data_IF_702690707016
#
_entry.id   IF_702690707016
#
_cell.length_a   1.000
_cell.length_b   1.000
_cell.length_c   1.000
_cell.angle_alpha   90.00
_cell.angle_beta   90.00
_cell.angle_gamma   90.00
#
_symmetry.space_group_name_H-M   'P 1'
#
loop_
_entity.id
_entity.type
_entity.pdbx_description
1 polymer ?
#
# COMPACT_ATOMS: atom_id res chain seq x y z
N UNK A 1 10.63 -7.61 -20.27
CA UNK A 1 10.19 -8.89 -19.83
C UNK A 1 10.47 -8.55 -18.20
N UNK A 2 11.11 -8.83 -18.06
CA UNK A 2 11.45 -8.92 -16.26
C UNK A 2 10.92 -7.69 -15.43
N UNK A 3 10.96 -6.45 -15.95
CA UNK A 3 9.90 -5.12 -14.82
C UNK A 3 8.60 -5.31 -14.98
N UNK A 4 7.78 -6.16 -15.80
CA UNK A 4 6.42 -6.25 -15.87
C UNK A 4 5.68 -7.44 -14.86
N UNK A 5 7.14 -8.75 -14.77
CA UNK A 5 7.21 -10.02 -13.98
C UNK A 5 7.16 -9.42 -12.24
N UNK A 6 7.99 -8.34 -11.91
CA UNK A 6 8.01 -7.56 -11.22
C UNK A 6 6.77 -6.63 -10.61
N UNK A 7 6.24 -5.87 -11.23
CA UNK A 7 5.30 -4.85 -11.29
C UNK A 7 3.77 -5.96 -11.27
N UNK A 8 3.70 -7.15 -11.33
CA UNK A 8 2.95 -7.96 -10.99
C UNK A 8 2.67 -8.41 -9.69
N UNK A 9 3.89 -9.03 -9.38
CA UNK A 9 3.88 -9.22 -8.13
C UNK A 9 4.27 -8.51 -6.77
N UNK A 10 4.70 -7.17 -7.50
CA UNK A 10 4.43 -5.70 -6.39
C UNK A 10 3.02 -5.17 -6.35
N UNK A 11 2.01 -5.28 -6.91
CA UNK A 11 1.02 -5.07 -7.17
C UNK A 11 0.07 -6.02 -6.53
N UNK A 12 0.30 -7.38 -6.46
CA UNK A 12 -0.42 -8.56 -5.58
C UNK A 12 0.33 -8.13 -4.26
N UNK A 13 1.61 -7.45 -3.73
CA UNK A 13 1.97 -7.41 -2.37
C UNK A 13 1.01 -5.98 -1.99
N UNK A 14 0.79 -4.64 -2.77
CA UNK A 14 0.33 -3.55 -2.34
C UNK A 14 -1.20 -3.82 -2.38
N UNK A 15 -1.60 -5.02 -3.01
CA UNK A 15 -3.45 -5.17 -2.61
C UNK A 15 -3.93 -6.10 -1.39
N UNK A 16 -2.42 -6.77 -1.14
CA UNK A 16 -2.57 -7.69 0.27
C UNK A 16 -2.29 -6.84 1.17
N UNK A 17 -2.02 -5.88 1.12
CA UNK A 17 -1.35 -5.52 1.93
C UNK A 17 -3.00 -4.16 2.44
N UNK A 18 -2.98 -3.63 1.29
CA UNK A 18 -4.30 -2.93 1.65
C UNK A 18 -5.40 -3.46 2.01
N UNK A 19 -5.51 -4.93 1.73
CA UNK A 19 -7.07 -5.63 1.69
C UNK A 19 -6.09 -6.03 3.62
N UNK A 20 -5.02 -6.17 3.83
CA UNK A 20 -5.14 -6.32 5.68
C UNK A 20 -4.91 -5.51 5.99
N UNK A 21 -4.43 -4.03 5.72
CA UNK A 21 -5.12 -2.64 6.57
C UNK A 21 -6.50 -2.32 6.46
N UNK A 22 -7.04 -2.59 5.77
CA UNK A 22 -8.70 -1.89 5.48
C UNK A 22 -9.57 -3.09 6.16
N UNK A 23 -9.41 -4.56 6.16
CA UNK A 23 -9.96 -5.46 7.06
C UNK A 23 -9.89 -5.44 8.53
N UNK A 24 -8.53 -5.25 8.68
CA UNK A 24 -8.24 -5.04 9.91
C UNK A 24 -8.15 -3.11 10.75
N UNK A 25 -9.00 -2.93 10.08
CA UNK A 25 -8.99 -1.14 10.59
C UNK A 25 -10.37 -0.83 11.49
N UNK A 26 -11.10 -2.35 12.00
CA UNK A 26 -11.81 -1.60 12.61
C UNK A 26 -11.85 -3.11 13.59
N UNK A 27 -10.73 -3.43 14.00
CA UNK A 27 -10.35 -4.77 15.01
C UNK A 27 -9.19 -4.70 15.34
N UNK A 28 -8.16 -5.93 15.80
CA UNK A 28 -7.29 -5.46 16.25
C UNK A 28 -5.98 -5.64 14.81
N UNK A 29 -4.87 -4.82 14.68
CA UNK A 29 -3.88 -5.07 13.51
C UNK A 29 -2.74 -4.85 14.45
N UNK A 30 -1.87 -6.56 14.33
CA UNK A 30 -0.62 -6.62 15.05
C UNK A 30 -0.53 -6.83 16.19
N UNK A 31 -0.34 -5.82 17.00
CA UNK A 31 0.09 -5.70 18.16
C UNK A 31 -1.46 -3.94 19.20
N UNK A 32 -1.42 -3.53 17.88
CA UNK A 32 -2.40 -2.10 18.12
C UNK A 32 -3.91 -2.85 17.70
N UNK A 33 -4.69 -1.57 18.60
CA UNK A 33 -6.26 -1.54 18.60
C UNK A 33 -6.55 -0.35 17.61
N UNK A 34 -6.50 -0.32 16.89
CA UNK A 34 -7.26 0.84 15.53
C UNK A 34 -8.39 1.01 15.99
N UNK A 35 -9.48 -0.07 16.74
CA UNK A 35 -10.79 0.30 16.69
C UNK A 35 -10.53 1.75 18.54
N UNK A 36 -9.72 1.38 19.17
CA UNK A 36 -9.51 2.18 20.39
C UNK A 36 -8.89 3.71 20.06
N UNK A 37 -7.92 3.69 18.78
CA UNK A 37 -7.70 4.89 18.21
C UNK A 37 -7.99 5.43 17.00
N UNK A 38 -9.35 6.52 17.07
CA UNK A 38 -9.76 6.91 15.68
C UNK A 38 -8.73 6.86 14.52
N UNK A 39 -7.56 7.57 15.00
CA UNK A 39 -6.56 8.54 13.70
C UNK A 39 -6.19 7.23 13.53
N UNK A 40 -5.60 5.84 14.13
CA UNK A 40 -4.98 4.67 13.90
C UNK A 40 -5.91 4.25 12.53
N UNK A 41 -7.15 4.19 12.69
CA UNK A 41 -7.99 3.53 12.23
C UNK A 41 -8.16 4.70 10.61
N UNK A 42 -7.81 5.56 11.13
CA UNK A 42 -8.38 6.85 9.48
C UNK A 42 -6.99 6.24 8.94
N UNK A 43 -5.69 6.64 9.69
CA UNK A 43 -4.96 6.50 8.75
C UNK A 43 -4.34 5.21 7.72
N UNK A 44 -4.74 4.14 8.47
CA UNK A 44 -4.96 2.91 7.86
C UNK A 44 -5.84 2.43 6.60
N UNK A 45 -7.06 2.96 7.02
CA UNK A 45 -7.95 3.04 5.50
C UNK A 45 -7.60 4.01 4.42
N UNK A 46 -6.69 5.35 4.90
CA UNK A 46 -6.33 6.26 4.04
C UNK A 46 -5.33 5.83 3.20
N UNK A 47 -4.33 4.98 4.45
CA UNK A 47 -2.71 4.01 3.00
C UNK A 47 -3.16 3.01 2.09
N UNK A 48 -4.64 2.14 2.87
CA UNK A 48 -5.35 1.05 2.02
C UNK A 48 -5.99 1.49 0.94
N UNK A 49 -6.57 2.62 0.68
CA UNK A 49 -7.12 3.53 -0.34
C UNK A 49 -5.81 3.72 -1.20
N UNK A 50 -4.95 4.61 -0.68
CA UNK A 50 -3.54 4.97 -1.30
C UNK A 50 -3.34 3.45 -2.50
N UNK A 51 -3.14 2.81 -1.83
CA UNK A 51 -1.94 1.38 -2.06
C UNK A 51 -3.30 1.00 -3.57
N UNK A 52 -4.60 0.79 -3.23
CA UNK A 52 -5.34 0.67 -3.94
C UNK A 52 -5.35 1.59 -5.61
N UNK A 53 -5.37 2.76 -5.42
CA UNK A 53 -4.97 3.48 -6.12
C UNK A 53 -3.57 3.31 -6.81
N UNK A 54 -2.95 3.43 -6.03
CA UNK A 54 -1.23 2.76 -6.74
C UNK A 54 -1.19 1.52 -7.46
N UNK A 55 -1.99 0.55 -7.16
CA UNK A 55 -2.18 -1.06 -8.17
C UNK A 55 -3.00 -0.80 -9.13
N UNK A 56 -4.07 0.42 -8.98
CA UNK A 56 -4.95 0.37 -10.28
C UNK A 56 -4.24 1.19 -11.04
N UNK A 57 -2.91 2.04 -10.92
CA UNK A 57 -2.32 2.74 -11.53
C UNK A 57 -1.45 2.07 -12.04
N UNK A 58 -0.45 1.29 -11.31
CA UNK A 58 0.37 0.37 -11.52
C UNK A 58 0.00 -0.80 -12.60
N UNK A 59 -1.40 -0.98 -12.46
CA UNK A 59 -1.63 -2.28 -13.73
C UNK A 59 -1.96 -1.48 -15.32
N UNK A 60 -2.29 0.00 -15.20
CA UNK A 60 -2.28 0.96 -16.03
C UNK A 60 -0.99 1.01 -16.79
N UNK A 61 0.15 1.42 -16.20
CA UNK A 61 0.87 2.11 -16.61
C UNK A 61 1.79 0.13 -17.19
N UNK A 62 1.65 -0.33 -16.21
CA UNK A 62 2.55 -2.33 -16.97
C UNK A 62 1.85 -1.83 -18.96
N UNK A 63 0.64 -1.96 -19.10
CA UNK A 63 0.28 -1.79 -20.24
C UNK A 63 0.75 -0.86 -21.43
N UNK A 64 0.93 0.63 -20.94
CA UNK A 64 0.72 1.69 -22.15
C UNK A 64 1.87 2.70 -21.68
N UNK A 65 2.58 2.36 -20.34
CA UNK A 65 3.67 3.22 -19.86
C UNK A 65 5.19 2.10 -20.47
N UNK A 66 6.17 3.63 -20.08
CA UNK A 66 7.23 3.43 -20.44
C UNK A 66 8.16 2.34 -18.95
N UNK A 67 9.61 1.97 -19.04
CA UNK A 67 10.27 1.25 -17.99
C UNK A 67 10.27 2.73 -17.04
N UNK A 68 10.58 4.02 -17.33
CA UNK A 68 10.51 4.67 -16.05
C UNK A 68 9.89 5.07 -15.25
N UNK A 69 8.32 5.17 -15.87
CA UNK A 69 7.14 5.17 -15.67
C UNK A 69 6.68 3.99 -14.62
N UNK A 70 6.95 3.01 -14.52
CA UNK A 70 6.95 1.77 -14.18
C UNK A 70 7.74 1.76 -13.00
N UNK A 71 9.18 2.36 -12.81
CA UNK A 71 10.00 2.26 -11.80
C UNK A 71 9.18 3.52 -10.89
N UNK A 72 8.63 4.33 -11.02
CA UNK A 72 8.04 5.68 -10.24
C UNK A 72 6.90 5.00 -9.60
N UNK A 73 6.19 4.19 -10.23
CA UNK A 73 4.75 3.25 -9.43
C UNK A 73 5.93 2.29 -8.50
N UNK A 74 6.46 1.39 -8.96
CA UNK A 74 7.30 1.07 -7.76
C UNK A 74 7.87 1.47 -6.69
N UNK A 75 8.35 2.72 -6.54
CA UNK A 75 9.04 3.55 -5.69
C UNK A 75 7.97 4.18 -5.41
N UNK A 76 6.66 4.63 -5.60
CA UNK A 76 5.54 5.48 -5.04
C UNK A 76 5.23 4.29 -3.82
N UNK A 77 4.26 3.45 -4.60
CA UNK A 77 3.85 2.11 -3.66
C UNK A 77 4.73 1.97 -2.41
N UNK A 78 6.11 2.45 -2.64
CA UNK A 78 6.93 1.23 -1.83
C UNK A 78 7.44 2.68 -0.44
N UNK A 79 7.38 3.74 -1.22
CA UNK A 79 7.19 5.13 -0.03
C UNK A 79 5.89 5.21 0.81
N UNK A 80 4.78 4.80 -0.14
CA UNK A 80 3.36 4.75 1.34
C UNK A 80 3.21 3.69 1.77
N UNK A 81 3.74 2.54 1.59
CA UNK A 81 4.08 1.22 2.40
C UNK A 81 5.40 1.18 3.74
N UNK A 82 6.47 2.47 3.31
CA UNK A 82 7.09 2.45 4.11
C UNK A 82 6.95 3.94 5.31
N UNK A 83 6.38 4.61 4.55
CA UNK A 83 5.36 5.75 5.16
C UNK A 83 4.68 5.39 6.12
N UNK A 84 4.16 4.41 5.81
CA UNK A 84 2.76 3.85 6.83
C UNK A 84 3.70 2.76 7.77
N UNK A 85 4.79 2.10 7.67
CA UNK A 85 5.80 1.45 9.04
C UNK A 85 6.32 2.48 9.87
N UNK A 86 6.57 3.32 9.00
CA UNK A 86 7.18 4.64 10.18
C UNK A 86 6.51 5.50 10.87
N UNK A 87 5.03 5.64 10.55
CA UNK A 87 3.94 6.11 11.06
C UNK A 87 3.42 5.53 12.58
N UNK A 88 3.53 4.21 12.24
CA UNK A 88 3.16 3.04 12.97
C UNK A 88 4.41 2.75 13.79
N UNK A 89 5.54 2.59 13.73
CA UNK A 89 6.69 2.66 14.73
C UNK A 89 6.71 3.76 15.50
N UNK A 90 6.24 4.63 15.17
CA UNK A 90 6.58 6.32 15.77
C UNK A 90 4.92 6.44 16.89
N UNK A 91 3.77 5.88 16.81
CA UNK A 91 2.47 5.88 17.37
C UNK A 91 2.30 5.35 18.78
N UNK A 92 3.66 4.61 19.24
CA UNK A 92 3.91 4.10 20.26
C UNK A 92 3.71 4.69 21.36
#
# INVERSE_FOLDING_TARGET
MIIKILMILFIIFLLALAYTLWSHSSGKFLIYSPDENLTLKKVMRFTAGLLVLVAILGIVIMFVGTKETNFITLLLGSLIAAGFSIYLANIR
#
